data_IF_888429318798
#
_entry.id   IF_888429318798
#
_cell.length_a   1.000
_cell.length_b   1.000
_cell.length_c   1.000
_cell.angle_alpha   90.00
_cell.angle_beta   90.00
_cell.angle_gamma   90.00
#
_symmetry.space_group_name_H-M   'P 1'
#
loop_
_entity.id
_entity.type
_entity.pdbx_description
1 polymer ?
#
# COMPACT_ATOMS: atom_id res chain seq x y z
N UNK A 1 25.26 -9.94 25.43
CA UNK A 1 25.30 -10.30 26.38
C UNK A 1 23.42 -9.89 26.59
N UNK A 2 23.18 -8.49 25.89
CA UNK A 2 21.34 -7.94 26.52
C UNK A 2 20.50 -8.94 25.33
N UNK A 3 21.19 -9.53 24.19
CA UNK A 3 20.45 -9.94 23.60
C UNK A 3 19.62 -11.88 23.55
N UNK A 4 19.97 -12.00 24.91
CA UNK A 4 19.54 -13.47 24.67
C UNK A 4 18.98 -13.97 26.03
N UNK A 5 17.95 -13.22 26.61
CA UNK A 5 16.84 -13.65 27.59
C UNK A 5 15.53 -12.92 26.81
N UNK A 6 14.45 -13.61 26.73
CA UNK A 6 13.27 -13.05 26.35
C UNK A 6 12.51 -12.39 27.91
N UNK A 7 13.13 -12.60 29.24
CA UNK A 7 12.80 -12.01 30.52
C UNK A 7 13.37 -10.33 30.23
N UNK A 8 14.10 -9.62 28.99
CA UNK A 8 14.90 -8.44 29.53
C UNK A 8 13.77 -7.64 29.01
N UNK A 9 12.25 -7.58 29.12
CA UNK A 9 11.59 -6.48 28.82
C UNK A 9 10.90 -5.53 29.48
N UNK A 10 11.40 -5.69 30.81
CA UNK A 10 11.42 -4.90 32.31
C UNK A 10 12.45 -4.70 32.91
N UNK A 11 13.80 -5.02 31.96
CA UNK A 11 14.61 -4.44 33.30
C UNK A 11 15.28 -3.37 33.16
N UNK A 12 15.18 -2.70 34.18
CA UNK A 12 15.63 -0.97 34.73
C UNK A 12 17.17 -1.09 33.79
N UNK A 13 17.76 -0.57 32.79
CA UNK A 13 19.38 -0.69 32.60
C UNK A 13 20.06 0.25 32.96
N UNK A 14 20.72 -0.02 33.64
CA UNK A 14 22.20 0.84 34.45
C UNK A 14 22.91 1.42 33.52
N UNK A 15 22.49 2.89 33.47
CA UNK A 15 23.05 3.84 32.63
C UNK A 15 24.73 4.24 33.25
N UNK A 16 25.54 4.33 32.96
CA UNK A 16 26.76 4.54 33.51
C UNK A 16 26.72 6.30 33.54
N UNK A 17 26.80 6.83 34.69
CA UNK A 17 27.02 8.36 35.09
C UNK A 17 27.52 8.88 34.18
N UNK A 18 28.78 8.60 33.43
CA UNK A 18 29.22 9.19 32.18
C UNK A 18 28.48 9.55 31.01
N UNK A 19 27.58 8.87 30.85
CA UNK A 19 26.97 8.89 29.41
C UNK A 19 25.80 9.83 29.79
N UNK A 20 25.23 9.41 31.21
CA UNK A 20 24.37 10.75 31.47
C UNK A 20 24.94 12.45 31.48
N UNK A 21 26.12 12.51 31.77
CA UNK A 21 26.96 13.53 31.29
C UNK A 21 27.02 14.18 29.92
N UNK A 22 27.59 13.11 29.61
CA UNK A 22 27.36 13.11 27.83
C UNK A 22 25.75 13.91 27.38
N UNK A 23 25.00 13.32 27.79
CA UNK A 23 23.16 13.49 26.86
C UNK A 23 23.13 15.06 27.89
N UNK A 24 24.03 15.77 28.50
CA UNK A 24 23.53 17.33 28.52
C UNK A 24 24.25 18.11 27.39
N UNK A 25 24.88 17.55 26.75
CA UNK A 25 24.94 18.27 24.97
C UNK A 25 23.95 17.74 23.67
N UNK A 26 23.76 18.17 23.38
CA UNK A 26 22.68 18.35 22.27
C UNK A 26 23.43 17.28 20.81
N UNK A 27 24.32 17.52 21.24
CA UNK A 27 25.28 16.49 19.70
C UNK A 27 25.36 14.95 20.09
N UNK A 28 25.26 14.88 21.60
CA UNK A 28 25.60 13.36 22.16
C UNK A 28 23.85 12.74 22.03
N UNK A 29 23.03 13.46 22.49
CA UNK A 29 21.55 12.96 22.29
C UNK A 29 21.78 12.98 20.91
N UNK A 30 21.94 13.38 19.82
CA UNK A 30 21.65 13.37 18.43
C UNK A 30 21.97 12.18 17.87
N UNK A 31 23.46 12.11 18.29
CA UNK A 31 24.72 11.08 18.09
C UNK A 31 23.69 9.67 18.31
N UNK A 32 23.53 9.22 19.98
CA UNK A 32 23.05 8.22 20.10
C UNK A 32 21.46 8.51 19.58
N UNK A 33 21.05 8.58 19.86
CA UNK A 33 19.83 8.41 19.22
C UNK A 33 19.60 8.27 17.72
N UNK A 34 20.78 8.55 16.76
CA UNK A 34 20.62 8.03 15.23
C UNK A 34 20.92 6.33 15.58
N UNK A 35 22.19 6.45 16.22
CA UNK A 35 22.43 4.85 16.53
C UNK A 35 21.54 4.21 17.27
N UNK A 36 20.60 4.29 18.34
CA UNK A 36 19.22 3.96 18.40
C UNK A 36 18.30 3.65 17.29
N UNK A 37 17.96 4.63 16.75
CA UNK A 37 17.08 4.46 15.70
C UNK A 37 17.33 3.37 14.30
N UNK A 38 18.97 3.54 14.17
CA UNK A 38 19.58 2.61 13.51
C UNK A 38 19.23 0.84 13.65
N UNK A 39 19.41 0.58 14.93
CA UNK A 39 19.51 -0.46 15.55
C UNK A 39 17.77 -1.15 15.70
N UNK A 40 16.69 -0.23 15.99
CA UNK A 40 16.04 -0.16 16.33
C UNK A 40 15.41 -0.68 14.96
N UNK A 41 15.42 -0.35 13.52
CA UNK A 41 15.20 -1.16 12.04
C UNK A 41 15.51 -2.06 11.61
N UNK A 42 16.99 -2.62 12.64
CA UNK A 42 17.29 -4.02 12.40
C UNK A 42 17.10 -4.99 13.27
N UNK A 43 16.39 -4.42 14.58
CA UNK A 43 16.16 -5.76 15.64
C UNK A 43 14.94 -5.48 15.56
N UNK A 44 13.96 -6.42 15.97
CA UNK A 44 12.86 -6.60 16.08
C UNK A 44 12.53 -7.77 17.16
N UNK A 45 11.28 -7.35 17.75
CA UNK A 45 11.01 -8.29 19.02
C UNK A 45 11.56 -8.03 20.26
N UNK A 46 11.97 -8.67 21.44
CA UNK A 46 12.67 -8.11 22.77
C UNK A 46 13.60 -7.27 22.51
N UNK A 47 14.55 -7.47 21.81
CA UNK A 47 16.06 -6.71 21.43
C UNK A 47 15.38 -5.03 21.18
N UNK A 48 13.82 -5.28 20.27
CA UNK A 48 13.24 -3.62 20.07
C UNK A 48 13.10 -3.04 20.86
N UNK A 49 12.11 -3.98 21.71
CA UNK A 49 11.61 -3.58 23.25
C UNK A 49 12.58 -2.58 24.13
N UNK A 50 14.09 -3.34 24.45
CA UNK A 50 15.07 -2.96 25.41
C UNK A 50 15.46 -1.49 24.83
N UNK A 51 15.80 -1.58 22.89
CA UNK A 51 15.83 -0.33 22.36
C UNK A 51 14.74 0.87 23.18
N UNK A 52 13.65 0.83 23.38
CA UNK A 52 12.67 1.19 23.19
C UNK A 52 12.56 2.21 24.95
N UNK A 53 12.76 0.97 25.72
CA UNK A 53 12.93 1.61 27.05
C UNK A 53 14.76 2.36 27.77
N UNK A 54 15.53 1.87 26.46
CA UNK A 54 17.31 3.21 26.54
C UNK A 54 16.48 3.92 26.43
N UNK A 55 15.69 4.31 25.23
CA UNK A 55 15.38 5.57 24.28
C UNK A 55 14.52 6.36 25.33
N UNK A 56 13.68 5.81 26.46
CA UNK A 56 13.02 6.03 27.60
C UNK A 56 14.07 6.53 28.57
N UNK A 57 14.37 5.81 29.48
CA UNK A 57 15.55 6.36 30.18
C UNK A 57 16.73 7.39 29.85
N UNK A 58 17.07 7.24 29.05
CA UNK A 58 17.85 8.59 28.48
C UNK A 58 17.17 9.70 27.93
N UNK A 59 15.47 9.83 28.29
CA UNK A 59 14.99 10.98 28.06
C UNK A 59 14.84 11.99 26.92
N UNK A 60 15.32 10.94 25.92
CA UNK A 60 15.57 10.95 24.54
C UNK A 60 14.51 11.54 23.77
N UNK A 61 13.17 11.10 24.55
CA UNK A 61 11.60 11.10 23.90
C UNK A 61 10.95 12.54 24.27
N UNK A 62 11.89 13.37 25.53
CA UNK A 62 12.07 14.71 25.68
C UNK A 62 12.63 15.49 24.90
N UNK A 63 14.01 15.26 24.08
CA UNK A 63 14.75 15.62 23.10
C UNK A 63 13.90 15.11 21.88
N UNK A 64 13.43 14.48 20.97
CA UNK A 64 12.89 14.30 20.25
C UNK A 64 11.62 15.19 20.09
N UNK A 65 10.24 15.04 21.23
CA UNK A 65 9.31 16.21 21.36
C UNK A 65 9.64 17.72 21.48
N UNK A 66 10.81 18.12 21.47
CA UNK A 66 11.33 19.30 21.72
C UNK A 66 11.61 19.79 20.29
N UNK A 67 12.10 18.99 19.27
CA UNK A 67 12.20 19.47 18.16
C UNK A 67 10.67 19.85 17.26
N UNK A 68 9.63 19.08 17.57
CA UNK A 68 8.74 19.63 17.49
C UNK A 68 7.81 21.13 17.68
N UNK A 69 8.61 21.50 18.24
CA UNK A 69 8.21 23.25 18.81
C UNK A 69 9.22 24.30 18.32
N UNK A 70 10.60 23.83 17.59
CA UNK A 70 11.15 23.88 16.88
C UNK A 70 10.80 24.92 15.62
N UNK A 71 11.03 26.27 15.01
CA UNK A 71 11.40 26.40 13.97
C UNK A 71 11.52 25.97 12.88
N UNK A 72 10.56 25.78 12.15
CA UNK A 72 10.95 24.89 10.36
C UNK A 72 10.58 23.46 10.01
N UNK A 73 10.17 23.49 9.09
CA UNK A 73 9.10 22.07 8.77
C UNK A 73 10.29 21.10 9.19
N UNK A 74 11.26 21.03 8.85
CA UNK A 74 12.59 19.88 8.89
C UNK A 74 12.97 19.12 10.19
N UNK A 75 12.94 20.19 11.14
CA UNK A 75 12.64 19.65 12.51
C UNK A 75 12.22 18.97 13.01
N UNK A 76 10.67 19.50 13.11
CA UNK A 76 9.69 18.89 13.32
C UNK A 76 9.32 17.60 12.32
N UNK A 77 9.41 17.34 11.17
CA UNK A 77 9.42 16.32 10.51
C UNK A 77 10.81 14.92 10.93
N UNK A 78 11.42 15.66 11.74
CA UNK A 78 12.83 14.71 12.04
C UNK A 78 12.38 14.14 13.20
N UNK A 79 11.63 15.33 14.25
CA UNK A 79 11.04 14.60 15.72
C UNK A 79 9.19 13.74 15.58
N UNK A 80 9.20 14.14 14.39
CA UNK A 80 8.17 13.30 14.34
C UNK A 80 8.31 11.60 13.81
N UNK A 81 9.38 11.69 12.96
CA UNK A 81 9.78 10.55 12.48
C UNK A 81 10.38 9.85 13.76
N UNK A 82 11.19 10.33 14.56
CA UNK A 82 11.93 9.43 15.69
C UNK A 82 10.94 8.79 16.89
N UNK A 83 9.93 10.16 17.38
CA UNK A 83 8.71 9.35 17.76
C UNK A 83 8.17 8.26 17.14
N UNK A 84 7.93 8.06 16.02
CA UNK A 84 7.17 6.96 15.39
C UNK A 84 7.89 5.72 15.73
N UNK A 85 9.24 5.85 15.04
CA UNK A 85 10.61 4.78 15.28
C UNK A 85 10.28 4.39 16.37
N UNK A 86 10.72 5.25 17.35
CA UNK A 86 10.63 4.36 19.06
C UNK A 86 8.85 4.36 19.77
N UNK A 87 7.94 3.81 18.47
CA UNK A 87 6.61 4.06 19.33
C UNK A 87 6.18 4.53 20.17
N UNK A 88 6.27 5.93 20.55
CA UNK A 88 5.94 6.87 21.08
C UNK A 88 4.23 7.50 21.31
N UNK A 89 3.51 6.35 21.86
CA UNK A 89 1.76 6.43 21.61
C UNK A 89 1.48 7.55 22.54
N UNK A 90 2.38 8.17 23.30
CA UNK A 90 2.33 9.16 24.11
C UNK A 90 2.41 10.58 23.06
N UNK A 91 2.75 10.87 22.21
CA UNK A 91 3.06 11.66 21.41
C UNK A 91 2.12 12.15 20.17
N UNK A 92 0.94 11.40 20.27
CA UNK A 92 -0.35 11.46 19.52
C UNK A 92 -0.87 12.44 19.74
N UNK A 93 -0.99 13.24 20.96
CA UNK A 93 -1.86 14.38 20.96
C UNK A 93 -1.02 15.94 20.17
N UNK A 94 0.31 15.54 19.90
CA UNK A 94 1.35 16.58 19.31
C UNK A 94 1.18 16.04 17.85
N UNK A 95 0.68 15.11 17.14
CA UNK A 95 1.03 14.88 15.79
C UNK A 95 -0.82 15.30 15.17
N UNK A 96 -1.65 14.81 15.85
CA UNK A 96 -3.19 15.25 15.38
C UNK A 96 -3.46 16.90 14.66
N UNK A 97 -2.96 17.80 15.68
CA UNK A 97 -2.71 19.19 14.95
C UNK A 97 -2.15 19.78 13.71
N UNK A 98 -0.98 18.69 13.51
CA UNK A 98 -0.31 18.66 12.16
C UNK A 98 -0.96 17.91 10.77
N UNK A 99 -2.10 17.17 10.83
CA UNK A 99 -2.29 16.66 9.92
C UNK A 99 -2.99 17.53 9.19
N UNK A 100 -3.05 18.53 9.46
CA UNK A 100 -3.81 19.94 8.49
C UNK A 100 -2.80 21.16 8.25
N UNK A 101 -1.44 20.55 8.18
CA UNK A 101 -0.70 21.39 8.08
C UNK A 101 -0.53 22.09 6.30
N UNK A 102 -0.37 23.29 6.06
CA UNK A 102 0.05 23.52 4.68
C UNK A 102 1.37 23.00 3.68
N UNK A 103 2.22 22.53 5.27
CA UNK A 103 3.53 22.11 4.67
C UNK A 103 3.18 20.62 4.79
N UNK A 104 3.07 19.98 3.03
CA UNK A 104 3.03 18.76 2.63
C UNK A 104 3.84 17.77 3.17
N UNK A 105 5.37 18.11 3.33
CA UNK A 105 6.10 17.33 4.12
C UNK A 105 6.10 16.51 5.78
N UNK A 106 5.39 17.56 6.17
CA UNK A 106 4.79 17.89 7.80
C UNK A 106 3.23 16.94 7.88
N UNK A 107 2.76 17.65 6.92
CA UNK A 107 1.66 16.55 7.18
C UNK A 107 1.40 15.20 6.99
N UNK A 108 2.43 14.72 5.68
CA UNK A 108 2.30 13.84 4.94
C UNK A 108 3.51 12.65 6.67
N UNK A 109 4.57 13.32 7.25
CA UNK A 109 4.81 12.49 8.56
C UNK A 109 4.15 12.22 10.05
N UNK A 110 3.19 13.83 9.74
CA UNK A 110 1.89 13.28 10.88
C UNK A 110 1.16 12.43 10.61
N UNK A 111 0.93 12.17 9.44
CA UNK A 111 -0.62 11.52 9.03
C UNK A 111 0.57 9.64 9.09
N UNK A 112 1.87 9.36 8.68
CA UNK A 112 2.16 8.03 8.64
C UNK A 112 2.37 7.62 9.84
N UNK A 113 3.08 8.71 11.15
CA UNK A 113 3.50 8.40 12.34
C UNK A 113 1.99 8.29 13.24
N UNK A 114 1.04 8.80 12.51
CA UNK A 114 0.14 8.57 13.53
C UNK A 114 -0.85 6.98 13.04
N UNK A 115 -0.94 6.69 11.83
CA UNK A 115 -0.85 5.29 11.40
C UNK A 115 0.04 4.71 12.19
N UNK A 116 1.32 4.18 12.02
CA UNK A 116 2.13 3.88 12.71
C UNK A 116 2.46 3.74 14.44
N UNK A 117 1.95 4.36 15.01
CA UNK A 117 1.26 4.47 16.43
C UNK A 117 0.01 4.10 16.74
N UNK A 118 -1.35 3.98 15.67
CA UNK A 118 -2.50 3.27 15.92
C UNK A 118 -2.29 2.42 15.61
N UNK A 119 -2.13 1.85 13.79
CA UNK A 119 -2.63 1.26 13.30
C UNK A 119 -3.67 1.85 12.62
N UNK A 120 -5.03 0.67 12.47
CA UNK A 120 -6.23 1.31 11.73
C UNK A 120 -6.80 2.47 12.19
N UNK A 121 -6.53 2.59 13.41
CA UNK A 121 -7.62 3.50 14.04
C UNK A 121 -7.33 5.04 13.93
N UNK A 122 -5.70 5.06 13.25
CA UNK A 122 -5.18 5.85 13.02
C UNK A 122 -5.22 6.73 11.92
N UNK A 123 -6.15 5.82 10.60
CA UNK A 123 -6.83 5.78 9.35
C UNK A 123 -8.20 6.81 9.07
N UNK A 124 -8.16 7.24 11.02
CA UNK A 124 -10.17 7.77 11.04
C UNK A 124 -10.19 9.43 10.15
N UNK A 125 -8.83 9.81 10.12
CA UNK A 125 -8.19 11.18 9.74
C UNK A 125 -8.96 11.28 8.09
N UNK A 126 -9.44 10.13 7.24
CA UNK A 126 -9.53 9.90 6.00
C UNK A 126 -10.85 10.36 5.44
N UNK A 127 -12.05 9.93 7.03
CA UNK A 127 -13.19 10.67 6.75
C UNK A 127 -13.94 11.78 6.39
N UNK A 128 -12.48 13.01 6.85
CA UNK A 128 -12.75 14.16 6.85
C UNK A 128 -11.57 14.95 6.09
N UNK A 129 -11.18 14.19 5.52
CA UNK A 129 -9.39 14.39 4.37
C UNK A 129 -10.19 15.50 3.29
N UNK A 130 -9.92 16.51 2.94
CA UNK A 130 -10.10 18.06 2.43
C UNK A 130 -9.42 17.95 1.06
N UNK A 131 -7.87 17.48 1.16
CA UNK A 131 -7.26 17.58 0.20
C UNK A 131 -7.00 16.05 -0.62
N UNK A 132 -5.76 15.77 -1.52
CA UNK A 132 -5.51 14.68 -1.91
C UNK A 132 -4.76 14.27 -1.42
N UNK A 133 -4.99 12.36 -1.30
CA UNK A 133 -3.53 11.83 -0.16
C UNK A 133 -2.82 11.63 -2.09
N UNK A 134 -1.47 11.61 -1.69
CA UNK A 134 -0.24 11.68 -2.85
C UNK A 134 -0.08 9.84 -2.74
N UNK A 135 0.13 9.53 -3.92
CA UNK A 135 0.28 8.12 -4.38
C UNK A 135 1.66 7.49 -3.28
N UNK A 136 2.77 8.62 -2.82
CA UNK A 136 3.67 8.06 -2.34
C UNK A 136 3.23 7.96 -0.56
N UNK A 137 2.39 8.98 -0.06
CA UNK A 137 1.75 8.94 0.66
C UNK A 137 0.86 7.39 1.19
N UNK A 138 -0.08 7.04 0.33
CA UNK A 138 -1.00 6.17 0.24
C UNK A 138 0.24 4.52 0.61
N UNK A 139 1.41 5.10 -0.28
CA UNK A 139 2.26 3.42 -0.21
C UNK A 139 3.08 3.79 1.17
N UNK A 140 3.22 4.69 1.35
CA UNK A 140 4.01 4.73 3.50
C UNK A 140 2.66 4.16 4.48
N UNK A 141 1.37 4.90 3.79
CA UNK A 141 0.16 4.53 4.98
C UNK A 141 0.10 2.89 5.11
N UNK A 142 0.44 2.15 3.64
CA UNK A 142 -0.06 1.05 3.54
C UNK A 142 1.39 0.55 4.15
N UNK A 143 2.38 0.43 4.11
CA UNK A 143 3.32 0.00 4.78
C UNK A 143 4.00 0.13 6.15
N UNK A 144 3.06 1.27 6.88
CA UNK A 144 2.96 1.85 8.34
C UNK A 144 2.05 1.04 8.80
N UNK A 145 0.65 0.07 8.26
CA UNK A 145 -0.23 -0.42 8.56
C UNK A 145 0.10 -1.87 9.20
N UNK A 146 -0.32 -2.71 10.02
CA UNK A 146 -0.11 -4.22 10.69
C UNK A 146 -0.26 -4.97 9.07
N UNK A 147 0.57 -5.64 9.19
CA UNK A 147 0.56 -7.22 8.32
C UNK A 147 -1.35 -7.71 7.83
N UNK A 148 -1.61 -8.05 8.73
CA UNK A 148 -3.28 -8.55 9.33
C UNK A 148 -4.08 -7.55 10.11
N UNK A 149 -5.54 -7.55 9.08
CA UNK A 149 -6.45 -6.60 9.54
C UNK A 149 -7.12 -7.01 10.69
N UNK A 150 -7.24 -8.36 11.07
CA UNK A 150 -7.97 -8.98 11.90
C UNK A 150 -9.38 -8.07 12.04
N UNK A 151 -10.55 -7.85 12.73
CA UNK A 151 -11.17 -7.20 12.73
C UNK A 151 -11.58 -5.71 12.80
N UNK A 152 -10.39 -5.36 12.50
CA UNK A 152 -10.41 -3.33 12.79
C UNK A 152 -10.19 -2.44 11.62
N UNK A 153 -10.40 -3.25 10.74
CA UNK A 153 -10.78 -2.32 9.13
C UNK A 153 -12.55 -2.18 8.70
N UNK A 154 -12.79 -1.38 9.62
CA UNK A 154 -13.98 -0.84 9.48
C UNK A 154 -14.24 0.52 8.91
N UNK A 155 -15.18 0.80 8.05
CA UNK A 155 -15.52 1.99 7.83
C UNK A 155 -14.59 2.53 6.06
N UNK A 156 -14.46 1.19 5.57
CA UNK A 156 -13.55 1.37 4.05
C UNK A 156 -14.70 1.72 3.18
N UNK A 157 -15.96 0.59 3.12
CA UNK A 157 -17.20 1.03 2.64
C UNK A 157 -17.66 2.40 2.30
N UNK A 158 -17.49 3.44 3.71
CA UNK A 158 -17.86 4.92 3.46
C UNK A 158 -17.15 5.46 2.09
N UNK A 159 -15.37 5.01 2.32
CA UNK A 159 -14.29 5.55 2.01
C UNK A 159 -14.33 5.68 0.39
N UNK A 160 -15.41 3.59 -0.01
CA UNK A 160 -15.15 3.89 -1.35
C UNK A 160 -16.19 4.70 -2.04
N UNK A 161 -16.81 5.39 -1.26
CA UNK A 161 -17.87 5.99 -2.05
C UNK A 161 -18.19 7.52 -1.78
N UNK A 162 -16.43 7.91 -1.50
CA UNK A 162 -16.28 9.51 -1.24
C UNK A 162 -15.99 10.20 -2.15
N UNK A 163 -16.11 11.44 -2.28
CA UNK A 163 -15.95 12.36 -3.37
C UNK A 163 -14.19 12.65 -3.31
N UNK A 164 -13.68 12.75 -2.39
CA UNK A 164 -12.05 12.25 -2.66
C UNK A 164 -11.49 11.04 -3.67
N UNK A 165 -11.43 11.68 -4.45
CA UNK A 165 -10.99 10.10 -5.63
C UNK A 165 -9.71 9.70 -4.64
N UNK A 166 -8.88 10.05 -4.44
CA UNK A 166 -7.29 9.61 -3.83
C UNK A 166 -7.66 8.75 -2.48
N UNK A 167 -8.92 9.27 -2.16
CA UNK A 167 -9.70 8.29 -0.66
C UNK A 167 -10.30 7.16 -1.60
N UNK A 168 -10.57 6.97 -2.74
CA UNK A 168 -11.68 6.13 -3.11
C UNK A 168 -10.13 4.70 -3.65
N UNK A 169 -8.86 5.32 -4.12
CA UNK A 169 -8.07 4.48 -5.04
C UNK A 169 -7.19 4.46 -2.93
N UNK A 170 -7.18 5.27 -2.13
CA UNK A 170 -6.34 4.28 -0.97
C UNK A 170 -7.60 2.78 -0.42
N UNK A 171 -8.57 3.19 -0.68
CA UNK A 171 -9.71 2.44 0.09
C UNK A 171 -9.51 1.05 -0.82
N UNK A 172 -9.58 1.64 -2.22
CA UNK A 172 -9.37 -0.52 -3.13
C UNK A 172 -8.04 -0.79 -3.16
N UNK A 173 -7.25 -0.19 -2.70
CA UNK A 173 -5.27 -0.56 -2.50
C UNK A 173 -6.12 -1.42 -1.01
N UNK A 174 -6.28 -0.83 0.15
CA UNK A 174 -6.49 -1.53 0.98
C UNK A 174 -7.12 -2.72 1.31
N UNK A 175 -8.41 -3.00 0.43
CA UNK A 175 -9.20 -3.45 -0.29
C UNK A 175 -8.36 -4.78 -0.62
N UNK A 176 -7.42 -4.30 -1.48
CA UNK A 176 -6.92 -5.52 -2.24
C UNK A 176 -5.50 -6.33 -1.50
N UNK A 177 -5.04 -5.22 -0.60
CA UNK A 177 -3.87 -6.04 0.43
C UNK A 177 -4.37 -6.83 1.43
N UNK A 178 -5.91 -6.49 1.73
CA UNK A 178 -6.33 -7.10 3.23
C UNK A 178 -7.42 -7.97 2.90
N UNK A 179 -7.42 -8.32 1.22
CA UNK A 179 -8.21 -9.57 0.60
C UNK A 179 -9.66 -9.18 1.06
N UNK A 180 -10.28 -7.93 1.68
CA UNK A 180 -11.54 -8.01 1.97
C UNK A 180 -12.67 -8.04 1.05
N UNK A 181 -12.77 -9.57 0.95
CA UNK A 181 -14.11 -10.44 0.00
C UNK A 181 -15.53 -9.54 0.14
N UNK A 182 -15.65 -9.12 1.43
CA UNK A 182 -17.11 -8.72 1.50
C UNK A 182 -17.62 -7.08 1.44
N UNK A 183 -16.31 -6.59 0.23
CA UNK A 183 -16.45 -5.48 -0.06
C UNK A 183 -16.85 -5.97 -1.73
N UNK A 184 -16.35 -6.61 -2.47
CA UNK A 184 -16.98 -7.28 -3.31
C UNK A 184 -17.94 -6.18 -4.52
N UNK A 185 -18.92 -6.21 -3.88
CA UNK A 185 -20.30 -5.26 -4.68
C UNK A 185 -19.09 -4.35 -4.95
N UNK A 186 -19.17 -3.33 -3.88
CA UNK A 186 -18.53 -1.82 -4.09
C UNK A 186 -17.45 -1.63 -4.56
N UNK A 187 -16.36 -2.53 -5.02
CA UNK A 187 -15.28 -2.80 -5.60
C UNK A 187 -16.07 -2.54 -6.84
N UNK A 188 -16.72 -3.89 -7.20
CA UNK A 188 -17.14 -3.79 -8.60
C UNK A 188 -18.16 -2.65 -9.07
N UNK A 189 -18.86 -2.02 -8.49
CA UNK A 189 -19.22 -0.51 -8.82
C UNK A 189 -18.69 0.62 -8.95
N UNK A 190 -17.24 0.36 -8.32
CA UNK A 190 -16.08 1.11 -9.14
C UNK A 190 -15.51 0.95 -10.45
N UNK A 191 -15.77 -0.06 -11.10
CA UNK A 191 -15.61 -0.14 -12.53
C UNK A 191 -16.48 0.85 -12.92
N UNK A 192 -17.75 1.16 -12.54
CA UNK A 192 -18.30 2.33 -13.53
C UNK A 192 -17.87 3.69 -12.76
N UNK A 193 -17.09 4.39 -12.24
CA UNK A 193 -16.50 5.31 -11.36
C UNK A 193 -16.07 6.14 -12.75
N UNK A 194 -16.65 7.60 -12.47
CA UNK A 194 -16.21 8.60 -13.54
C UNK A 194 -14.76 8.49 -14.03
N UNK A 195 -13.59 8.71 -13.18
CA UNK A 195 -12.19 8.77 -12.79
C UNK A 195 -11.38 7.69 -13.31
N UNK A 196 -11.27 7.55 -14.23
CA UNK A 196 -9.97 6.23 -14.81
C UNK A 196 -9.41 5.53 -13.86
N UNK A 197 -8.68 6.43 -12.77
CA UNK A 197 -7.44 5.99 -11.86
C UNK A 197 -8.32 5.05 -11.10
N UNK A 198 -9.54 5.26 -10.99
CA UNK A 198 -10.56 5.14 -9.90
C UNK A 198 -10.83 3.46 -10.66
N UNK A 199 -11.23 3.05 -11.44
CA UNK A 199 -11.57 2.10 -12.42
C UNK A 199 -10.65 1.04 -12.96
N UNK A 200 -9.31 1.89 -13.11
CA UNK A 200 -8.49 0.70 -12.88
C UNK A 200 -7.81 0.41 -11.60
N UNK A 201 -7.50 0.86 -10.65
CA UNK A 201 -7.67 0.14 -9.22
C UNK A 201 -9.01 -0.74 -8.50
N UNK A 202 -9.77 -0.55 -9.27
CA UNK A 202 -10.88 -1.41 -9.41
C UNK A 202 -10.68 -2.45 -9.49
N UNK A 203 -10.69 -2.52 -11.07
CA UNK A 203 -9.72 -4.13 -11.58
C UNK A 203 -8.89 -4.59 -10.62
N UNK A 204 -7.64 -4.17 -10.51
CA UNK A 204 -6.97 -4.24 -9.81
C UNK A 204 -6.98 -4.99 -8.72
N UNK A 205 -8.09 -4.54 -8.19
CA UNK A 205 -8.35 -5.23 -6.63
C UNK A 205 -9.23 -6.28 -6.95
N UNK A 206 -10.34 -6.21 -7.77
CA UNK A 206 -10.83 -7.59 -8.48
C UNK A 206 -10.29 -8.60 -8.66
N UNK A 207 -8.62 -8.72 -8.86
CA UNK A 207 -8.04 -9.86 -8.94
C UNK A 207 -7.58 -10.63 -8.17
N UNK A 208 -7.83 -9.65 -6.73
CA UNK A 208 -7.67 -10.31 -5.54
C UNK A 208 -8.80 -10.80 -4.30
N UNK A 209 -10.18 -10.27 -5.07
CA UNK A 209 -11.26 -10.66 -4.33
C UNK A 209 -12.00 -11.10 -5.13
N UNK A 210 -12.01 -12.38 -6.49
CA UNK A 210 -12.73 -12.06 -7.22
C UNK A 210 -13.39 -13.26 -7.05
N UNK A 211 -14.60 -13.71 -7.48
CA UNK A 211 -15.61 -14.57 -7.48
C UNK A 211 -16.60 -14.78 -8.98
N UNK A 212 -17.34 -15.57 -9.21
CA UNK A 212 -17.65 -16.27 -10.31
C UNK A 212 -18.73 -15.50 -11.21
N UNK A 213 -18.95 -13.83 -10.95
CA UNK A 213 -19.40 -12.87 -11.76
C UNK A 213 -18.59 -12.03 -12.04
N UNK A 214 -16.93 -12.17 -11.69
CA UNK A 214 -15.88 -10.96 -11.52
C UNK A 214 -15.47 -11.10 -13.07
N UNK A 215 -15.10 -12.21 -14.34
CA UNK A 215 -14.65 -11.94 -15.46
C UNK A 215 -15.93 -11.41 -16.39
N UNK A 216 -17.14 -11.78 -16.13
CA UNK A 216 -18.29 -11.14 -16.99
C UNK A 216 -18.85 -9.34 -16.19
N UNK A 217 -17.76 -8.88 -15.46
CA UNK A 217 -18.39 -7.99 -14.88
C UNK A 217 -17.10 -6.76 -15.83
N UNK A 218 -15.57 -7.65 -15.48
CA UNK A 218 -14.87 -7.07 -16.03
C UNK A 218 -14.96 -6.87 -17.68
N UNK A 219 -15.41 -7.94 -18.30
CA UNK A 219 -15.41 -7.78 -19.93
C UNK A 219 -16.63 -6.82 -20.53
N UNK A 220 -17.67 -6.44 -19.27
CA UNK A 220 -18.65 -5.74 -19.75
C UNK A 220 -18.24 -4.52 -19.64
N UNK A 221 -17.23 -4.15 -18.48
CA UNK A 221 -16.48 -2.54 -18.34
C UNK A 221 -15.15 -2.44 -19.40
N UNK A 222 -15.06 -3.95 -20.06
CA UNK A 222 -14.12 -3.83 -21.10
C UNK A 222 -14.65 -2.97 -22.36
N UNK A 223 -16.05 -3.64 -22.61
CA UNK A 223 -16.52 -2.92 -23.78
C UNK A 223 -17.13 -1.29 -23.61
N UNK A 224 -17.26 -0.61 -22.27
CA UNK A 224 -17.79 0.16 -21.76
C UNK A 224 -16.99 1.61 -21.89
N UNK A 225 -15.46 1.09 -22.26
CA UNK A 225 -14.34 2.26 -22.24
C UNK A 225 -13.32 1.65 -23.45
N UNK A 226 -13.17 2.44 -24.18
CA UNK A 226 -12.59 2.85 -25.46
C UNK A 226 -11.13 2.99 -25.27
N UNK A 227 -10.57 3.11 -24.14
CA UNK A 227 -8.95 3.48 -23.52
C UNK A 227 -8.48 1.91 -23.27
N UNK A 228 -7.75 2.40 -24.48
CA UNK A 228 -6.18 1.26 -24.93
C UNK A 228 -5.39 0.68 -23.73
N UNK A 229 -4.63 1.70 -22.97
CA UNK A 229 -4.74 1.49 -21.18
C UNK A 229 -5.74 0.04 -20.58
N UNK A 230 -6.69 0.84 -20.09
CA UNK A 230 -7.55 -0.04 -19.16
C UNK A 230 -8.06 -1.29 -19.63
N UNK A 231 -8.02 -0.79 -21.13
CA UNK A 231 -8.54 -2.42 -21.87
C UNK A 231 -7.65 -3.28 -21.67
N UNK A 232 -6.17 -2.97 -21.90
CA UNK A 232 -5.01 -3.91 -21.52
C UNK A 232 -4.73 -4.20 -19.98
N UNK A 233 -5.81 -3.51 -19.00
CA UNK A 233 -5.35 -4.36 -17.64
C UNK A 233 -6.06 -5.13 -17.06
N UNK A 234 -7.77 -4.89 -17.93
CA UNK A 234 -8.49 -6.02 -17.71
C UNK A 234 -8.42 -7.21 -18.27
N UNK A 235 -7.94 -6.99 -19.19
CA UNK A 235 -7.18 -8.50 -20.47
C UNK A 235 -5.96 -9.07 -19.14
N UNK A 236 -5.38 -8.58 -18.58
CA UNK A 236 -4.44 -9.03 -17.74
C UNK A 236 -4.76 -9.35 -16.74
N UNK A 237 -6.04 -8.45 -16.09
CA UNK A 237 -6.93 -9.41 -15.03
C UNK A 237 -7.40 -10.55 -15.56
N UNK A 238 -7.78 -10.34 -15.98
CA UNK A 238 -8.74 -12.21 -16.92
C UNK A 238 -7.92 -13.12 -16.61
N UNK A 239 -6.74 -12.76 -16.72
CA UNK A 239 -5.15 -13.95 -17.15
C UNK A 239 -5.82 -15.11 -15.78
N UNK A 240 -6.18 -14.81 -14.74
CA UNK A 240 -6.06 -15.88 -13.77
C UNK A 240 -7.34 -15.88 -12.93
N UNK A 241 -8.58 -15.63 -14.01
CA UNK A 241 -10.06 -16.01 -13.77
C UNK A 241 -10.93 -16.09 -14.75
N UNK A 242 -10.28 -16.93 -16.04
CA UNK A 242 -10.93 -16.83 -17.10
C UNK A 242 -11.75 -18.07 -16.76
N UNK A 243 -12.83 -18.28 -17.47
CA UNK A 243 -13.93 -19.65 -17.88
C UNK A 243 -13.54 -20.22 -19.25
N UNK A 244 -14.68 -20.98 -19.61
CA UNK A 244 -14.82 -21.52 -20.81
C UNK A 244 -16.20 -20.67 -21.59
N UNK A 245 -16.99 -20.50 -20.94
CA UNK A 245 -17.50 -19.05 -21.32
C UNK A 245 -17.02 -17.50 -21.90
N UNK A 246 -15.70 -17.19 -21.30
CA UNK A 246 -15.56 -16.28 -21.49
C UNK A 246 -14.06 -16.26 -22.83
N UNK A 247 -14.19 -17.73 -23.23
CA UNK A 247 -13.29 -17.95 -24.28
C UNK A 247 -13.59 -16.83 -25.85
N UNK A 248 -15.06 -17.00 -26.07
CA UNK A 248 -15.40 -16.26 -27.71
C UNK A 248 -15.24 -14.61 -27.10
N UNK A 249 -15.11 -14.32 -26.51
CA UNK A 249 -14.21 -12.94 -25.93
C UNK A 249 -13.14 -12.84 -26.33
N UNK A 250 -12.48 -13.21 -25.66
CA UNK A 250 -11.10 -13.53 -25.95
C UNK A 250 -10.85 -13.46 -27.33
N UNK A 251 -11.52 -14.36 -27.82
CA UNK A 251 -11.05 -14.81 -29.56
C UNK A 251 -11.39 -13.76 -30.48
N UNK A 252 -12.36 -13.12 -29.78
CA UNK A 252 -13.00 -11.95 -30.75
C UNK A 252 -11.72 -10.71 -30.54
N UNK A 253 -11.16 -10.62 -29.47
CA UNK A 253 -10.13 -9.34 -29.57
C UNK A 253 -8.53 -10.20 -29.58
N UNK A 254 -8.30 -11.33 -30.09
CA UNK A 254 -7.26 -12.14 -30.51
C UNK A 254 -7.20 -11.41 -32.06
N UNK A 255 -8.90 -11.68 -32.70
CA UNK A 255 -8.70 -11.50 -33.85
C UNK A 255 -9.23 -9.61 -33.89
N UNK A 256 -9.13 -9.03 -33.40
CA UNK A 256 -8.97 -7.52 -33.21
C UNK A 256 -7.76 -6.57 -34.45
N UNK A 257 -8.09 -5.53 -34.64
CA UNK A 257 -6.83 -5.02 -35.22
C UNK A 257 -5.64 -4.21 -34.53
N UNK A 258 -5.74 -3.91 -33.29
CA UNK A 258 -4.64 -3.41 -32.72
C UNK A 258 -3.56 -4.89 -31.45
N UNK A 259 -2.88 -4.71 -31.89
CA UNK A 259 -1.26 -6.32 -31.84
C UNK A 259 -1.24 -6.44 -30.47
N UNK A 260 -1.31 -5.05 -29.26
CA UNK A 260 -1.24 -4.87 -27.78
C UNK A 260 -2.34 -5.93 -27.34
N UNK A 261 -3.68 -5.30 -27.71
CA UNK A 261 -4.98 -6.33 -27.33
C UNK A 261 -4.38 -7.36 -28.16
N UNK A 262 -4.12 -7.88 -29.45
CA UNK A 262 -4.26 -9.49 -29.73
C UNK A 262 -3.19 -10.25 -28.69
N UNK A 263 -2.37 -9.77 -28.43
CA UNK A 263 -0.90 -9.79 -27.57
C UNK A 263 -1.35 -10.04 -26.42
N UNK A 264 -2.38 -9.27 -25.58
CA UNK A 264 -2.89 -9.52 -23.85
C UNK A 264 -3.89 -10.60 -24.74
N UNK A 265 -4.93 -10.72 -25.38
CA UNK A 265 -5.75 -11.55 -25.57
C UNK A 265 -5.38 -13.40 -25.57
N UNK A 266 -4.52 -12.86 -26.49
CA UNK A 266 -3.26 -14.46 -26.26
C UNK A 266 -2.88 -14.97 -25.80
N UNK A 267 -2.02 -14.16 -24.87
CA UNK A 267 -1.37 -14.49 -23.47
C UNK A 267 -2.17 -15.37 -22.70
N UNK A 268 -3.58 -14.99 -22.62
CA UNK A 268 -4.79 -14.92 -21.59
C UNK A 268 -5.34 -16.37 -21.66
N UNK A 269 -5.54 -16.39 -23.68
CA UNK A 269 -6.03 -18.21 -23.88
C UNK A 269 -4.97 -19.06 -23.85
N UNK A 270 -3.52 -19.06 -23.84
CA UNK A 270 -2.65 -19.98 -23.79
C UNK A 270 -2.58 -20.32 -22.31
N UNK A 271 -2.92 -18.96 -21.38
CA UNK A 271 -2.86 -19.47 -20.13
C UNK A 271 -4.36 -20.16 -19.16
N UNK A 272 -5.34 -20.35 -19.76
CA UNK A 272 -6.39 -21.10 -19.71
C UNK A 272 -5.84 -22.61 -20.35
N UNK A 273 -5.35 -22.77 -20.92
CA UNK A 273 -4.83 -24.42 -21.15
C UNK A 273 -5.96 -25.14 -22.21
N UNK A 274 -6.65 -24.28 -22.90
CA UNK A 274 -7.89 -24.65 -23.28
C UNK A 274 -8.41 -25.15 -25.04
N UNK A 275 -7.41 -24.10 -25.43
CA UNK A 275 -7.56 -23.85 -26.87
C UNK A 275 -5.62 -24.02 -27.44
N UNK A 276 -5.45 -24.57 -28.35
CA UNK A 276 -4.30 -24.95 -29.23
C UNK A 276 -4.28 -23.09 -29.89
N UNK A 277 -3.55 -22.35 -30.05
CA UNK A 277 -3.65 -21.46 -30.80
C UNK A 277 -3.09 -21.44 -32.16
N UNK A 278 -2.16 -22.90 -32.17
CA UNK A 278 -1.60 -22.91 -33.25
C UNK A 278 -2.92 -23.47 -34.68
N UNK A 279 -3.93 -24.11 -34.15
CA UNK A 279 -4.95 -24.24 -34.57
C UNK A 279 -5.54 -23.42 -35.13
N UNK A 280 -5.68 -22.21 -34.54
CA UNK A 280 -6.17 -20.84 -34.76
C UNK A 280 -5.15 -20.45 -36.14
N UNK A 281 -4.14 -20.49 -36.42
CA UNK A 281 -3.31 -20.34 -36.96
C UNK A 281 -3.16 -20.33 -38.52
N UNK A 282 -4.20 -21.85 -38.70
CA UNK A 282 -4.22 -22.06 -39.93
C UNK A 282 -5.11 -21.08 -41.09
N UNK A 283 -5.55 -19.92 -40.67
CA UNK A 283 -5.88 -19.18 -41.65
C UNK A 283 -4.59 -17.95 -42.00
N UNK A 284 -3.92 -18.19 -42.85
CA UNK A 284 -2.26 -17.18 -44.06
C UNK A 284 -2.34 -15.78 -43.78
N UNK A 285 -2.48 -15.71 -42.48
CA UNK A 285 -2.26 -14.10 -42.53
C UNK A 285 -1.22 -14.15 -41.58
N UNK A 286 -0.36 -13.31 -42.05
CA UNK A 286 1.24 -13.06 -42.06
C UNK A 286 1.45 -12.74 -40.30
N UNK A 287 0.52 -11.74 -39.65
CA UNK A 287 1.04 -11.29 -38.19
C UNK A 287 0.83 -12.78 -37.04
N UNK A 288 0.16 -13.45 -37.72
CA UNK A 288 -0.39 -14.17 -36.26
C UNK A 288 1.10 -15.28 -35.98
N UNK A 289 1.95 -15.71 -37.03
CA UNK A 289 2.62 -16.83 -36.46
C UNK A 289 3.82 -16.07 -35.46
N UNK A 290 4.04 -14.55 -35.49
CA UNK A 290 5.29 -13.98 -34.96
C UNK A 290 4.38 -14.05 -33.54
N UNK A 291 3.18 -13.13 -33.46
CA UNK A 291 2.30 -13.08 -32.76
C UNK A 291 2.43 -14.33 -31.55
N UNK A 292 2.02 -15.52 -32.25
CA UNK A 292 1.98 -16.31 -31.16
C UNK A 292 3.75 -17.10 -30.64
N UNK A 293 4.89 -16.82 -31.70
CA UNK A 293 5.74 -17.33 -31.29
C UNK A 293 6.42 -16.50 -30.32
N UNK A 294 6.14 -14.80 -29.95
CA UNK A 294 6.26 -14.11 -28.63
C UNK A 294 5.69 -14.14 -27.81
N UNK A 295 4.33 -14.89 -28.13
CA UNK A 295 3.75 -15.54 -26.33
C UNK A 295 4.28 -16.50 -25.99
N UNK A 296 4.58 -17.45 -26.99
CA UNK A 296 5.28 -18.68 -26.64
C UNK A 296 6.50 -18.76 -25.55
N UNK A 297 7.34 -17.55 -26.39
CA UNK A 297 8.60 -17.18 -26.05
C UNK A 297 8.60 -16.30 -24.52
N UNK A 298 7.43 -15.69 -24.36
CA UNK A 298 7.03 -15.38 -22.84
C UNK A 298 6.36 -15.80 -21.61
N UNK A 299 5.87 -17.02 -22.15
CA UNK A 299 5.36 -18.08 -21.31
C UNK A 299 5.98 -19.59 -20.82
N UNK A 300 7.48 -19.36 -21.65
CA UNK A 300 8.61 -20.38 -22.05
C UNK A 300 9.32 -20.11 -20.43
#
# INVERSE_FOLDING_TARGET
VILESDELADTDISIPPAISELLTHNYYKEFILNELLIAKKNLQGSAGHVLKSLYEQLSLNNYSQSKLKKHGWHHKVKGIQELAEMEQVSALHQLYPLINSKNEALRGAALSAIVKLSGFEGLKFIENLSYPLSEWLQINLLNDLPKHAGNHLKGIEKWLLSSNTSVVVFALKLTRVYQLFELYQQVSDCLKHKEEIVRIEAVRSLQFIYNESTPSSLIQSYHNQENKRYQLIVLSALTEMVTNEDIPFLLSEFKASDDDIKLAAGRTLLKSNEIDLESLSYSNLHPWSSIIKQIKSEVA
#
